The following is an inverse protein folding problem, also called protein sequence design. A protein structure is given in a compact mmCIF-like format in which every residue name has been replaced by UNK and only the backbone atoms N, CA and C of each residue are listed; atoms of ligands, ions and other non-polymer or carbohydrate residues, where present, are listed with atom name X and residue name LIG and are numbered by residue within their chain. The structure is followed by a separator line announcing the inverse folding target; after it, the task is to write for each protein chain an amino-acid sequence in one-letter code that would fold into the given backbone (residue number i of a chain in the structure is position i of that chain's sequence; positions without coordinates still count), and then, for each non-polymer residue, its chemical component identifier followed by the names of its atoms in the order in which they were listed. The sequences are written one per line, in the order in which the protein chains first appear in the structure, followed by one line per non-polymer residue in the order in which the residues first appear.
data_IF_762396968667
#
_entry.id   IF_762396968667
#
_cell.length_a   1.000
_cell.length_b   1.000
_cell.length_c   1.000
_cell.angle_alpha   90.00
_cell.angle_beta   90.00
_cell.angle_gamma   90.00
#
_symmetry.space_group_name_H-M   'P 1'
#
loop_
_entity.id
_entity.type
_entity.pdbx_description
1 polymer ?
#
# COMPACT_ATOMS: atom_id res chain seq x y z
N UNK A 1 -58.23 0.84 48.56
CA UNK A 1 -56.79 1.06 48.92
C UNK A 1 -56.07 0.17 48.45
N UNK A 2 -55.28 -0.30 47.46
CA UNK A 2 -54.54 -0.77 46.28
C UNK A 2 -53.38 -0.15 46.65
N UNK A 3 -52.29 -0.83 47.58
CA UNK A 3 -50.95 -0.31 47.24
C UNK A 3 -50.01 -0.86 46.04
N UNK A 4 -49.46 0.41 45.25
CA UNK A 4 -48.85 -0.13 44.11
C UNK A 4 -47.30 -0.50 44.55
N UNK A 5 -46.87 -1.34 44.44
CA UNK A 5 -45.12 -1.53 44.98
C UNK A 5 -44.46 -1.02 43.61
N UNK A 6 -43.65 0.17 43.44
CA UNK A 6 -42.87 0.35 42.55
C UNK A 6 -41.45 -0.98 42.81
N UNK A 7 -41.31 -1.64 41.73
CA UNK A 7 -39.68 -2.07 41.46
C UNK A 7 -38.71 -0.85 41.14
N UNK A 8 -37.93 -1.25 42.09
CA UNK A 8 -36.81 -0.54 41.94
C UNK A 8 -35.94 -0.97 40.66
N UNK A 9 -35.58 -0.05 39.70
CA UNK A 9 -34.78 -0.40 38.21
C UNK A 9 -33.50 -0.77 38.67
N UNK A 10 -33.17 -2.01 38.31
CA UNK A 10 -31.65 -2.15 38.43
C UNK A 10 -30.54 -1.13 37.63
N UNK A 11 -29.60 -1.03 38.36
CA UNK A 11 -28.67 -0.16 38.11
C UNK A 11 -28.46 -0.60 36.76
N UNK A 12 -27.98 0.27 36.25
CA UNK A 12 -26.76 -0.28 34.66
C UNK A 12 -25.15 -0.22 35.69
N UNK A 13 -24.56 -1.31 35.04
CA UNK A 13 -23.25 -1.35 35.42
C UNK A 13 -22.29 -0.43 35.00
N UNK A 14 -21.54 0.44 34.66
CA UNK A 14 -20.68 1.52 34.00
C UNK A 14 -20.11 1.06 33.12
N UNK A 15 -20.41 1.16 31.72
CA UNK A 15 -19.65 0.71 30.61
C UNK A 15 -18.24 1.40 30.80
N UNK A 16 -17.48 -0.01 31.28
CA UNK A 16 -16.10 0.31 31.01
C UNK A 16 -15.43 0.42 29.70
N UNK A 17 -15.11 2.32 29.87
CA UNK A 17 -14.15 2.72 28.55
C UNK A 17 -12.97 1.84 28.18
N UNK A 18 -12.99 0.70 27.10
CA UNK A 18 -11.96 0.25 26.66
C UNK A 18 -11.17 1.35 26.50
N UNK A 19 -9.86 1.91 26.99
CA UNK A 19 -8.85 2.43 26.46
C UNK A 19 -8.78 2.17 25.09
N UNK A 20 -8.72 2.94 23.89
CA UNK A 20 -8.27 2.14 23.11
C UNK A 20 -6.72 2.89 23.35
N UNK A 21 -5.88 2.05 23.31
CA UNK A 21 -4.60 1.84 22.91
C UNK A 21 -4.00 2.29 21.63
N UNK A 22 -4.20 3.58 21.80
CA UNK A 22 -3.33 4.21 20.22
C UNK A 22 -2.05 4.14 20.55
N UNK A 23 -1.76 2.91 20.35
CA UNK A 23 0.12 3.13 20.69
C UNK A 23 0.00 2.49 18.78
N UNK A 24 0.26 3.80 18.37
CA UNK A 24 1.62 4.18 17.32
C UNK A 24 1.69 4.85 16.90
N UNK A 25 2.25 6.05 17.21
CA UNK A 25 2.93 6.80 16.34
C UNK A 25 4.35 7.47 17.17
N UNK A 26 5.26 6.47 17.11
CA UNK A 26 6.34 6.99 17.28
C UNK A 26 6.70 8.16 16.32
N UNK A 27 6.48 9.15 17.54
CA UNK A 27 6.92 10.63 16.64
C UNK A 27 8.77 10.81 15.53
N UNK A 28 9.03 9.75 15.94
CA UNK A 28 10.77 9.56 15.34
C UNK A 28 10.23 9.21 14.05
N UNK A 29 9.41 8.16 13.71
CA UNK A 29 8.91 7.32 12.48
C UNK A 29 9.43 7.51 11.22
N UNK A 30 9.75 7.47 10.44
CA UNK A 30 9.77 7.47 8.82
C UNK A 30 8.34 7.29 8.39
N UNK A 31 7.79 8.38 7.76
CA UNK A 31 6.40 8.30 7.26
C UNK A 31 6.72 8.85 5.87
N UNK A 32 5.05 8.37 5.06
CA UNK A 32 5.18 9.45 4.06
C UNK A 32 5.53 8.55 2.21
N UNK A 33 4.50 7.92 2.23
CA UNK A 33 4.29 6.94 0.96
C UNK A 33 3.05 6.46 0.76
N UNK A 34 2.96 7.23 -0.72
CA UNK A 34 1.30 6.68 -1.26
C UNK A 34 1.99 6.04 -2.91
N UNK A 35 1.65 4.33 -2.65
CA UNK A 35 1.46 3.54 -4.03
C UNK A 35 0.13 3.66 -4.22
N UNK A 36 -0.16 3.70 -5.67
CA UNK A 36 -1.22 3.14 -6.09
C UNK A 36 -0.87 1.98 -7.56
N UNK A 37 -1.26 0.95 -7.44
CA UNK A 37 -1.62 0.17 -8.84
C UNK A 37 -3.38 0.36 -9.68
N UNK A 38 -3.26 0.49 -10.61
CA UNK A 38 -4.18 0.79 -11.63
C UNK A 38 -4.30 -0.53 -12.69
N UNK A 39 -5.23 -1.56 -13.02
CA UNK A 39 -5.04 -2.09 -14.10
C UNK A 39 -6.56 -2.09 -14.55
N UNK A 40 -6.40 -1.31 -16.19
CA UNK A 40 -7.76 -0.81 -16.97
C UNK A 40 -6.83 -1.32 -18.32
N UNK A 41 -7.80 -1.65 -19.22
CA UNK A 41 -8.05 -1.81 -20.63
C UNK A 41 -6.30 -2.46 -20.89
N UNK A 42 -5.94 -3.57 -20.45
CA UNK A 42 -4.93 -4.25 -20.89
C UNK A 42 -3.15 -3.74 -20.33
N UNK A 43 -3.73 -2.18 -20.06
CA UNK A 43 -2.82 -1.80 -19.18
C UNK A 43 -2.66 -1.40 -17.44
N UNK A 44 -1.52 -1.92 -17.09
CA UNK A 44 -1.10 -1.59 -15.66
C UNK A 44 -0.11 -0.75 -15.79
N UNK A 45 -0.66 0.29 -14.60
CA UNK A 45 0.17 1.67 -14.23
C UNK A 45 0.49 0.67 -12.16
N UNK A 46 1.78 1.39 -11.94
CA UNK A 46 2.16 1.50 -10.78
C UNK A 46 2.32 3.34 -10.24
N UNK A 47 1.68 3.53 -9.97
CA UNK A 47 1.97 5.05 -9.41
C UNK A 47 2.63 5.48 -7.93
N UNK A 48 3.27 6.48 -7.06
CA UNK A 48 3.95 6.55 -6.10
C UNK A 48 4.39 7.83 -6.20
N UNK A 49 3.70 8.86 -5.24
CA UNK A 49 4.49 9.92 -4.64
C UNK A 49 5.45 9.95 -4.24
N UNK A 50 6.22 10.93 -4.15
CA UNK A 50 7.98 11.74 -3.92
C UNK A 50 7.85 12.01 -2.54
N UNK A 51 7.10 11.67 -1.41
CA UNK A 51 7.28 12.50 -0.06
C UNK A 51 7.92 11.42 1.30
N UNK A 52 8.83 12.02 1.28
CA UNK A 52 9.29 11.48 2.61
C UNK A 52 9.97 12.17 3.99
N UNK A 53 9.11 11.61 5.31
CA UNK A 53 8.84 12.60 5.97
C UNK A 53 9.30 11.97 7.54
N UNK A 54 9.78 12.52 8.13
CA UNK A 54 10.62 11.98 9.67
C UNK A 54 10.00 12.85 10.66
N UNK A 55 8.94 12.06 11.56
CA UNK A 55 7.94 12.56 12.50
C UNK A 55 7.22 13.69 11.51
N UNK A 56 7.12 15.28 11.48
CA UNK A 56 6.08 15.90 11.34
C UNK A 56 7.54 16.96 10.07
N UNK A 57 8.20 16.18 9.87
CA UNK A 57 9.25 16.88 8.57
C UNK A 57 9.20 16.89 7.51
N UNK A 58 9.01 17.04 6.11
CA UNK A 58 9.56 16.43 4.89
C UNK A 58 10.82 16.48 4.71
N UNK A 59 11.30 15.38 4.93
CA UNK A 59 12.99 15.58 4.53
C UNK A 59 13.16 15.14 2.99
N UNK A 60 12.60 14.79 1.96
CA UNK A 60 12.46 14.58 0.67
C UNK A 60 11.37 14.80 -0.26
N UNK A 61 11.05 15.42 -1.01
CA UNK A 61 9.80 15.52 -1.97
C UNK A 61 9.78 14.93 -3.54
N UNK A 62 11.04 14.10 -3.61
CA UNK A 62 10.92 13.88 -4.92
C UNK A 62 11.68 12.26 -4.94
N UNK A 63 11.67 11.38 -4.00
CA UNK A 63 12.11 10.49 -3.61
C UNK A 63 11.11 9.28 -5.17
N UNK A 64 12.09 8.31 -5.67
CA UNK A 64 11.37 7.30 -6.46
C UNK A 64 10.88 6.14 -6.16
N UNK A 65 10.17 5.87 -5.47
CA UNK A 65 9.22 4.65 -5.00
C UNK A 65 8.86 3.80 -6.03
N UNK A 66 8.89 3.53 -6.97
CA UNK A 66 7.88 3.00 -8.03
C UNK A 66 9.36 2.59 -9.06
N UNK A 67 9.62 1.49 -9.31
CA UNK A 67 10.96 0.53 -10.23
C UNK A 67 10.41 -0.34 -11.04
N UNK A 68 11.09 -0.60 -12.32
CA UNK A 68 10.93 -1.54 -13.37
C UNK A 68 11.68 -2.55 -12.54
N UNK A 69 11.66 -3.99 -12.33
CA UNK A 69 12.16 -5.08 -12.11
C UNK A 69 12.53 -5.75 -12.81
N UNK A 70 13.79 -6.92 -12.83
CA UNK A 70 14.41 -7.85 -13.71
C UNK A 70 14.57 -7.20 -15.08
N UNK A 71 15.22 -8.24 -15.84
CA UNK A 71 15.93 -7.81 -17.62
C UNK A 71 15.65 -7.45 -18.70
N UNK A 72 14.01 -8.00 -18.45
CA UNK A 72 13.08 -7.78 -19.35
C UNK A 72 12.36 -6.30 -19.05
N UNK A 73 12.19 -5.63 -17.73
CA UNK A 73 11.71 -4.50 -17.36
C UNK A 73 10.34 -4.43 -17.95
N UNK A 74 9.86 -5.88 -17.71
CA UNK A 74 8.74 -6.08 -17.86
C UNK A 74 7.03 -6.34 -16.76
N UNK A 75 8.29 -6.17 -15.36
CA UNK A 75 7.57 -6.33 -14.27
C UNK A 75 7.63 -4.89 -13.66
N UNK A 76 6.74 -3.91 -12.73
CA UNK A 76 6.98 -2.81 -12.11
C UNK A 76 6.46 -3.21 -10.57
N UNK A 77 6.82 -2.57 -9.88
CA UNK A 77 7.15 -2.59 -8.28
C UNK A 77 6.78 -1.11 -7.66
N UNK A 78 5.99 -0.95 -6.75
CA UNK A 78 5.82 0.09 -5.81
C UNK A 78 6.15 -0.58 -4.33
N UNK A 79 6.86 0.35 -3.28
CA UNK A 79 7.06 0.40 -2.26
C UNK A 79 7.03 1.73 -1.16
N UNK A 80 5.94 0.92 0.00
CA UNK A 80 5.93 1.71 1.05
C UNK A 80 6.51 1.29 2.31
N UNK A 81 7.06 2.32 3.15
CA UNK A 81 7.67 2.19 4.54
C UNK A 81 9.00 2.65 4.52
N UNK A 82 9.91 1.92 4.92
CA UNK A 82 11.07 2.92 5.71
C UNK A 82 12.14 2.61 4.52
N UNK A 83 12.88 3.68 3.65
CA UNK A 83 13.25 3.70 2.16
C UNK A 83 14.63 2.94 2.34
N UNK A 84 15.35 2.52 3.73
CA UNK A 84 16.27 1.71 3.94
C UNK A 84 15.85 -0.01 3.66
N UNK A 85 14.92 0.12 3.71
CA UNK A 85 14.43 -1.51 3.34
C UNK A 85 13.63 -1.56 2.30
N UNK A 86 13.29 -0.74 1.56
CA UNK A 86 12.57 -0.07 0.03
C UNK A 86 14.38 -1.42 -1.10
N UNK A 87 15.19 -1.26 -0.69
CA UNK A 87 16.21 -1.29 -1.40
C UNK A 87 16.68 -2.82 -1.48
N UNK A 88 16.35 -3.24 0.35
CA UNK A 88 16.99 -4.54 0.24
C UNK A 88 15.59 -5.73 -0.19
N UNK A 89 14.20 -5.06 -0.34
CA UNK A 89 13.38 -6.07 -0.52
C UNK A 89 13.33 -6.52 -2.37
N UNK A 90 13.60 -5.11 -3.36
CA UNK A 90 13.58 -4.71 -4.35
C UNK A 90 14.96 -6.26 -4.45
N UNK A 91 16.17 -5.90 -4.18
CA UNK A 91 16.97 -6.64 -4.29
C UNK A 91 16.46 -8.28 -4.08
N UNK A 92 16.17 -8.56 -3.29
CA UNK A 92 15.67 -9.66 -2.99
C UNK A 92 14.24 -10.48 -3.89
N UNK A 93 13.88 -9.28 -4.47
CA UNK A 93 12.69 -9.93 -5.44
C UNK A 93 13.33 -9.70 -6.71
N UNK A 94 14.24 -9.44 -6.95
CA UNK A 94 14.89 -8.99 -8.45
C UNK A 94 15.62 -11.03 -8.35
N UNK A 95 16.36 -11.09 -7.39
CA UNK A 95 16.67 -12.74 -7.03
C UNK A 95 16.08 -13.83 -7.29
N UNK A 96 14.22 -13.52 -6.89
CA UNK A 96 13.26 -14.22 -7.03
C UNK A 96 13.18 -14.58 -8.61
N UNK A 97 12.68 -12.98 -9.17
CA UNK A 97 12.37 -13.28 -10.57
C UNK A 97 13.58 -13.98 -11.24
N UNK A 98 14.55 -13.95 -10.99
CA UNK A 98 15.92 -14.69 -11.77
C UNK A 98 15.67 -15.94 -11.54
N UNK A 99 15.28 -16.65 -10.50
CA UNK A 99 15.24 -17.96 -9.81
C UNK A 99 13.96 -18.69 -10.47
N UNK A 100 13.16 -17.56 -10.67
CA UNK A 100 11.87 -17.98 -11.64
C UNK A 100 11.38 -17.36 -12.56
N UNK A 101 12.03 -17.17 -13.53
CA UNK A 101 12.08 -16.00 -14.87
C UNK A 101 10.52 -16.09 -15.46
N UNK A 102 9.78 -15.26 -15.54
CA UNK A 102 8.11 -15.31 -16.27
C UNK A 102 7.17 -15.97 -15.36
N UNK A 103 7.40 -16.24 -13.91
CA UNK A 103 6.20 -16.78 -12.93
C UNK A 103 6.61 -15.36 -11.64
N UNK A 104 5.40 -14.52 -12.15
CA UNK A 104 5.92 -13.48 -11.07
C UNK A 104 5.28 -13.95 -9.58
N UNK A 105 4.19 -14.26 -9.57
CA UNK A 105 3.48 -15.07 -8.65
C UNK A 105 4.05 -16.13 -7.70
N UNK A 106 5.23 -16.71 -8.33
CA UNK A 106 5.94 -17.56 -7.79
C UNK A 106 7.20 -16.90 -7.30
N UNK A 107 7.64 -16.36 -7.37
CA UNK A 107 8.50 -14.94 -7.30
C UNK A 107 8.13 -14.43 -5.99
N UNK A 108 7.19 -14.26 -6.00
CA UNK A 108 6.66 -13.35 -4.81
C UNK A 108 6.41 -13.92 -3.83
N UNK A 109 5.69 -14.92 -3.81
CA UNK A 109 5.50 -16.23 -2.55
C UNK A 109 6.89 -16.85 -2.05
N UNK A 110 8.03 -16.84 -2.69
CA UNK A 110 9.00 -17.16 -2.36
C UNK A 110 9.66 -15.84 -1.73
N UNK A 111 9.79 -14.28 -2.17
CA UNK A 111 9.92 -13.21 -1.37
C UNK A 111 9.39 -13.32 -0.11
N UNK A 112 8.24 -13.65 0.23
CA UNK A 112 6.86 -13.75 1.40
C UNK A 112 7.73 -14.81 2.33
N UNK A 113 8.10 -15.88 2.04
CA UNK A 113 8.44 -16.99 2.59
C UNK A 113 9.80 -16.63 3.02
N UNK A 114 10.57 -15.70 2.47
CA UNK A 114 11.96 -15.40 2.74
C UNK A 114 11.62 -13.99 3.88
N UNK A 115 10.92 -13.04 3.32
CA UNK A 115 10.60 -11.95 4.54
C UNK A 115 10.05 -12.49 6.01
N UNK A 116 9.26 -13.37 5.87
CA UNK A 116 8.27 -13.94 7.20
C UNK A 116 9.44 -14.81 7.82
N UNK A 117 10.85 -15.38 7.49
CA UNK A 117 11.12 -16.50 7.95
C UNK A 117 12.65 -15.73 8.62
N UNK A 118 12.96 -14.90 7.53
CA UNK A 118 14.66 -14.18 7.94
C UNK A 118 14.49 -13.53 9.22
N UNK A 119 15.72 -13.61 9.97
CA UNK A 119 15.28 -12.62 10.99
C UNK A 119 15.63 -11.31 10.94
N UNK A 120 16.25 -10.72 9.64
CA UNK A 120 16.22 -8.96 9.54
C UNK A 120 15.17 -8.34 9.03
N UNK A 121 14.63 -9.10 7.29
CA UNK A 121 13.46 -9.00 7.20
C UNK A 121 11.96 -8.97 7.84
N UNK A 122 11.62 -9.67 8.59
CA UNK A 122 10.31 -9.93 9.33
C UNK A 122 10.10 -8.67 10.33
N UNK A 123 11.03 -8.07 10.22
CA UNK A 123 11.08 -6.71 11.30
C UNK A 123 11.17 -5.35 10.78
N UNK A 124 10.42 -5.58 9.29
CA UNK A 124 10.53 -4.27 8.11
C UNK A 124 9.32 -4.24 7.83
N UNK A 125 8.70 -3.19 8.64
CA UNK A 125 6.87 -2.87 8.64
C UNK A 125 6.68 -2.03 7.13
N UNK A 126 6.67 -2.98 6.18
CA UNK A 126 6.87 -2.27 5.19
C UNK A 126 6.01 -2.86 4.17
N UNK A 127 4.86 -3.05 2.93
CA UNK A 127 4.15 -3.50 2.26
C UNK A 127 4.83 -3.22 0.46
N UNK A 128 5.08 -3.86 -0.29
CA UNK A 128 4.84 -3.94 -1.38
C UNK A 128 3.76 -4.38 -2.72
N UNK A 129 3.95 -3.37 -3.88
CA UNK A 129 2.37 -3.53 -5.05
C UNK A 129 3.04 -3.76 -6.12
N UNK A 130 3.29 -5.18 -6.68
CA UNK A 130 4.07 -5.94 -7.94
C UNK A 130 2.68 -6.30 -9.17
N UNK A 131 3.32 -5.61 -10.07
CA UNK A 131 2.72 -6.10 -11.22
C UNK A 131 3.18 -6.22 -12.54
N UNK A 132 3.05 -7.68 -13.80
CA UNK A 132 3.26 -7.30 -14.68
C UNK A 132 1.97 -7.38 -15.75
N UNK A 133 2.21 -8.00 -16.62
CA UNK A 133 1.12 -8.16 -18.15
C UNK A 133 0.14 -8.78 -17.56
N UNK A 134 0.14 -9.62 -15.96
CA UNK A 134 -1.33 -10.95 -15.95
C UNK A 134 -1.64 -10.86 -14.80
N UNK A 135 -0.75 -10.08 -13.90
CA UNK A 135 -1.05 -10.18 -12.46
C UNK A 135 -0.71 -9.01 -11.56
N UNK A 136 -1.54 -8.57 -10.88
CA UNK A 136 -0.96 -7.51 -9.81
C UNK A 136 -1.07 -7.95 -8.44
N UNK A 137 -0.16 -7.72 -7.54
CA UNK A 137 0.10 -8.32 -5.79
C UNK A 137 0.38 -7.23 -4.83
N UNK A 138 -0.31 -7.31 -3.61
CA UNK A 138 0.10 -7.04 -2.88
C UNK A 138 1.26 -7.74 -1.82
N UNK A 139 2.32 -7.48 -1.41
CA UNK A 139 3.49 -8.22 -0.36
C UNK A 139 2.85 -7.96 0.85
N UNK A 140 2.84 -8.76 2.36
CA UNK A 140 3.56 -7.68 3.04
C UNK A 140 4.60 -8.31 3.96
N UNK A 141 4.80 -7.39 5.47
CA UNK A 141 5.80 -8.51 6.08
C UNK A 141 5.35 -9.56 6.66
N UNK A 142 3.98 -9.73 6.97
CA UNK A 142 3.48 -10.98 7.65
C UNK A 142 3.56 -11.87 6.91
N UNK A 143 4.28 -11.98 5.46
CA UNK A 143 3.92 -12.96 5.03
C UNK A 143 2.89 -13.40 3.56
N UNK A 144 1.79 -12.51 3.34
CA UNK A 144 0.80 -12.59 2.59
C UNK A 144 0.65 -12.25 0.72
N UNK A 145 0.37 -12.89 0.66
CA UNK A 145 0.63 -12.05 -0.92
C UNK A 145 -1.15 -12.38 -1.65
N UNK A 146 -1.55 -11.82 -1.88
CA UNK A 146 -2.80 -10.94 -2.22
C UNK A 146 -3.06 -10.44 -3.88
N UNK A 147 -3.74 -11.10 -4.21
CA UNK A 147 -4.29 -10.68 -5.45
C UNK A 147 -5.62 -9.86 -5.41
N UNK A 148 -5.99 -8.50 -5.68
CA UNK A 148 -7.15 -8.25 -5.49
C UNK A 148 -7.97 -8.28 -6.62
N UNK A 149 -9.31 -8.08 -6.32
CA UNK A 149 -10.40 -8.59 -7.00
C UNK A 149 -10.90 -7.46 -8.06
N UNK A 150 -10.42 -6.28 -7.61
CA UNK A 150 -11.11 -5.41 -8.45
C UNK A 150 -10.22 -4.38 -9.29
N UNK A 151 -8.44 -4.92 -9.28
CA UNK A 151 -7.75 -4.63 -10.30
C UNK A 151 -7.18 -3.64 -9.84
N UNK A 152 -7.24 -2.90 -8.47
CA UNK A 152 -6.54 -1.81 -7.93
C UNK A 152 -5.47 -2.41 -6.43
N UNK A 153 -4.49 -1.88 -6.51
CA UNK A 153 -3.98 -1.91 -5.13
C UNK A 153 -3.47 -0.74 -4.55
N UNK A 154 -3.71 -0.38 -3.23
CA UNK A 154 -2.85 1.01 -2.66
C UNK A 154 -2.10 0.40 -1.49
N UNK A 155 -1.13 1.17 -0.86
CA UNK A 155 -0.26 0.80 0.02
C UNK A 155 -0.15 2.08 0.77
N UNK A 156 0.44 2.20 2.00
CA UNK A 156 1.37 3.69 2.38
C UNK A 156 -0.11 4.56 3.21
N UNK A 157 0.68 5.26 3.65
CA UNK A 157 -0.68 6.45 4.21
C UNK A 157 -1.85 7.08 3.60
N UNK A 158 -1.29 7.37 2.87
CA UNK A 158 -2.37 7.92 2.13
C UNK A 158 -3.02 7.23 0.62
N UNK A 159 -2.50 5.50 0.99
CA UNK A 159 -3.21 4.57 -0.02
C UNK A 159 -4.61 4.14 0.05
N UNK A 160 -5.67 4.52 1.29
CA UNK A 160 -6.73 4.59 1.85
C UNK A 160 -7.55 5.65 0.34
N UNK A 161 -6.99 6.90 0.83
CA UNK A 161 -7.61 8.11 -0.03
C UNK A 161 -7.71 7.75 -1.85
N UNK A 162 -6.40 7.20 -2.12
CA UNK A 162 -5.98 6.65 -3.58
C UNK A 162 -6.75 5.94 -4.00
N UNK A 163 -7.04 4.60 -2.91
CA UNK A 163 -7.76 3.37 -3.56
C UNK A 163 -9.41 3.59 -3.21
N UNK A 164 -9.59 4.60 -2.45
CA UNK A 164 -11.30 5.24 -2.66
C UNK A 164 -11.55 5.92 -4.08
N UNK A 165 -10.73 7.02 -3.90
CA UNK A 165 -10.85 7.61 -5.37
C UNK A 165 -10.81 7.01 -7.04
N UNK A 166 -9.45 5.98 -6.85
CA UNK A 166 -9.63 5.32 -7.79
C UNK A 166 -10.98 4.04 -8.33
N UNK A 167 -11.18 3.83 -7.15
CA UNK A 167 -12.64 2.93 -7.06
C UNK A 167 -13.52 3.99 -7.44
N UNK A 168 -13.78 5.25 -7.58
CA UNK A 168 -14.67 6.01 -8.29
C UNK A 168 -15.05 6.26 -9.80
N UNK A 169 -13.31 6.25 -10.10
CA UNK A 169 -12.96 6.57 -11.53
C UNK A 169 -12.57 4.97 -11.94
N UNK A 170 -12.88 4.02 -11.59
CA UNK A 170 -12.18 3.10 -12.37
C UNK A 170 -13.43 2.59 -13.66
N UNK A 171 -14.38 2.44 -13.46
CA UNK A 171 -16.02 2.62 -14.49
C UNK A 171 -15.57 3.36 -15.35
N UNK A 172 -14.95 4.34 -15.38
CA UNK A 172 -15.57 5.58 -16.29
C UNK A 172 -14.47 5.44 -17.67
N UNK A 173 -15.29 5.39 -18.96
CA UNK A 173 -14.68 4.62 -20.32
C UNK A 173 -13.99 5.91 -20.55
N UNK A 174 -14.02 7.57 -20.58
CA UNK A 174 -13.19 8.01 -20.95
C UNK A 174 -11.99 8.45 -19.98
N UNK A 175 -11.45 7.40 -19.21
CA UNK A 175 -10.16 7.86 -18.63
C UNK A 175 -9.48 6.21 -18.81
N UNK A 176 -8.37 6.26 -18.93
CA UNK A 176 -7.54 4.84 -18.83
C UNK A 176 -6.89 4.83 -17.60
N UNK A 177 -6.41 3.88 -17.53
CA UNK A 177 -5.76 3.57 -16.10
C UNK A 177 -4.36 4.60 -15.55
N UNK A 178 -3.27 5.28 -16.55
CA UNK A 178 -2.53 6.65 -16.53
C UNK A 178 -3.15 7.39 -15.91
N UNK A 179 -4.32 7.96 -16.36
CA UNK A 179 -5.19 8.82 -15.81
C UNK A 179 -6.35 8.67 -14.66
N UNK A 180 -6.84 7.76 -14.55
CA UNK A 180 -7.08 7.01 -12.87
C UNK A 180 -6.26 7.33 -11.91
N UNK A 181 -5.02 6.77 -12.30
CA UNK A 181 -3.82 6.40 -11.35
C UNK A 181 -3.36 8.47 -11.11
N UNK A 182 -3.14 9.25 -12.00
CA UNK A 182 -2.61 10.01 -11.57
C UNK A 182 -4.00 11.32 -10.95
N UNK A 183 -5.33 11.22 -11.20
CA UNK A 183 -6.82 11.85 -10.43
C UNK A 183 -6.70 11.31 -9.51
N UNK A 184 -6.11 10.06 -8.81
CA UNK A 184 -6.61 9.37 -7.38
C UNK A 184 -5.36 9.59 -6.81
N UNK A 185 -4.19 10.27 -7.37
CA UNK A 185 -3.14 9.96 -6.65
C UNK A 185 -2.98 11.80 -5.95
N UNK A 186 -3.65 12.53 -6.73
CA UNK A 186 -4.04 14.15 -6.43
C UNK A 186 -4.61 14.34 -5.96
N UNK A 187 -5.95 13.33 -5.41
CA UNK A 187 -6.91 13.58 -4.40
C UNK A 187 -6.09 12.82 -2.83
N UNK A 188 -5.46 11.94 -3.31
CA UNK A 188 -4.53 11.59 -1.93
C UNK A 188 -3.66 12.25 -1.27
N UNK A 189 -3.37 13.44 -2.59
CA UNK A 189 -1.98 14.46 -1.95
C UNK A 189 -2.86 15.38 -1.52
N UNK A 190 -4.22 15.84 -1.92
CA UNK A 190 -4.88 17.16 -1.48
C UNK A 190 -5.59 16.85 0.24
N UNK A 191 -5.47 15.38 0.34
CA UNK A 191 -6.24 15.02 1.62
C UNK A 191 -5.44 14.58 2.84
N UNK A 192 -3.81 13.84 2.18
CA UNK A 192 -3.36 12.91 3.37
C UNK A 192 -1.44 13.92 3.35
N UNK A 193 -1.29 14.10 4.62
CA UNK A 193 -0.37 15.12 4.99
C UNK A 193 0.82 14.65 4.67
N UNK A 194 0.70 13.33 4.16
CA UNK A 194 2.09 12.10 4.19
C UNK A 194 2.47 11.56 2.49
N UNK A 195 1.48 12.66 1.64
CA UNK A 195 1.22 12.35 0.56
C UNK A 195 2.18 13.59 -0.29
N UNK A 196 2.25 13.38 -1.38
CA UNK A 196 2.74 14.89 -2.25
C UNK A 196 2.51 14.84 -3.78
N UNK A 197 2.18 15.69 -4.87
CA UNK A 197 1.99 15.92 -6.24
C UNK A 197 3.26 15.87 -7.20
N UNK A 198 4.08 14.81 -6.17
CA UNK A 198 6.01 14.67 -7.12
C UNK A 198 5.17 13.44 -6.99
N UNK A 199 4.89 12.96 -8.67
CA UNK A 199 4.27 12.01 -8.73
C UNK A 199 5.11 11.17 -9.68
N UNK A 200 6.01 9.93 -9.39
CA UNK A 200 6.38 9.05 -10.16
C UNK A 200 5.59 7.74 -10.60
N UNK A 201 5.51 7.80 -12.06
CA UNK A 201 5.20 6.59 -12.72
C UNK A 201 5.54 5.70 -13.57
N UNK A 202 5.31 4.14 -13.34
CA UNK A 202 5.69 2.60 -14.60
C UNK A 202 4.24 1.90 -14.82
N UNK A 203 4.19 1.62 -16.50
CA UNK A 203 3.20 1.58 -17.31
C UNK A 203 3.69 0.04 -17.61
N UNK A 204 3.11 -0.67 -18.09
CA UNK A 204 3.00 -2.05 -18.73
C UNK A 204 1.92 -2.20 -19.45
N UNK A 205 2.29 -1.82 -21.04
CA UNK A 205 0.94 -2.23 -21.89
C UNK A 205 1.10 -3.39 -22.05
N UNK A 206 -0.11 -4.04 -22.89
CA UNK A 206 -0.08 -5.19 -23.36
C UNK A 206 0.72 -5.56 -24.38
#
# INVERSE_FOLDING_TARGET
MVEARLKRGAARAPIRERAINNNSSDPTGWHGTTILSVRKGGTVVIAGDGQVTLGQTVIKANARKVRRLGSSGKIIAGFAGATADAFTLFERLEGKLEQHPGQLMRACVELAKDWRTDRYLRRLEAMMAVADDKVSLVLTGTGDVLEPEDSLIAIGSGGNFALAAARALIDLDDLDAEAVAKKAMAIAADICVYTNNSLTLEKIPE
#
